data_IF_766043486638
#
_entry.id   IF_766043486638
#
_cell.length_a   1.000
_cell.length_b   1.000
_cell.length_c   1.000
_cell.angle_alpha   90.00
_cell.angle_beta   90.00
_cell.angle_gamma   90.00
#
_symmetry.space_group_name_H-M   'P 1'
#
loop_
_entity.id
_entity.type
_entity.pdbx_description
1 polymer ?
#
# COMPACT_ATOMS: atom_id res chain seq x y z
N UNK A 1 29.51 27.72 -39.24
CA UNK A 1 27.83 28.12 -38.74
C UNK A 1 27.50 26.97 -38.13
N UNK A 2 27.21 26.65 -37.35
CA UNK A 2 26.67 25.07 -36.51
C UNK A 2 25.27 25.33 -35.68
N UNK A 3 24.40 24.78 -36.65
CA UNK A 3 23.18 25.26 -35.67
C UNK A 3 23.19 24.05 -34.62
N UNK A 4 22.48 24.40 -33.49
CA UNK A 4 22.71 23.46 -32.10
C UNK A 4 20.57 23.08 -32.13
N UNK A 5 20.68 21.91 -31.95
CA UNK A 5 19.11 21.01 -31.79
C UNK A 5 18.17 21.57 -30.88
N UNK A 6 17.32 21.93 -31.23
CA UNK A 6 16.52 22.61 -30.26
C UNK A 6 15.31 21.37 -28.75
N UNK A 7 16.49 20.47 -28.50
CA UNK A 7 15.80 19.38 -27.40
C UNK A 7 16.20 19.49 -26.37
N UNK A 8 16.46 20.59 -25.75
CA UNK A 8 17.22 20.29 -23.91
C UNK A 8 16.66 21.19 -23.46
N UNK A 9 15.75 21.65 -23.39
CA UNK A 9 15.25 22.69 -22.81
C UNK A 9 13.70 22.16 -21.91
N UNK A 10 14.16 21.59 -20.90
CA UNK A 10 12.85 21.63 -20.41
C UNK A 10 13.28 20.11 -19.19
N UNK A 11 14.53 20.36 -18.41
CA UNK A 11 15.10 19.92 -17.21
C UNK A 11 14.93 21.01 -16.16
N UNK A 12 13.41 21.55 -15.89
CA UNK A 12 13.32 22.16 -14.88
C UNK A 12 13.73 21.32 -13.37
N UNK A 13 14.84 22.24 -12.65
CA UNK A 13 15.03 21.82 -11.40
C UNK A 13 14.34 21.79 -10.30
N UNK A 14 13.47 20.76 -10.13
CA UNK A 14 12.59 20.57 -9.17
C UNK A 14 13.88 20.91 -8.01
N UNK A 15 13.53 21.69 -7.26
CA UNK A 15 14.55 21.25 -6.09
C UNK A 15 13.74 20.36 -4.93
N UNK A 16 14.44 19.37 -4.67
CA UNK A 16 13.63 18.38 -3.77
C UNK A 16 14.32 18.64 -2.43
N UNK A 17 13.67 19.43 -1.71
CA UNK A 17 13.63 19.39 0.06
C UNK A 17 13.05 18.38 0.15
N UNK A 18 14.53 17.19 0.31
CA UNK A 18 13.99 15.64 0.93
C UNK A 18 14.30 16.13 2.92
N UNK A 19 13.22 16.21 3.35
CA UNK A 19 12.65 15.63 4.68
C UNK A 19 14.15 14.25 4.79
N UNK A 20 14.61 14.46 5.18
CA UNK A 20 15.49 13.04 5.90
C UNK A 20 14.74 12.36 6.90
N UNK A 21 13.71 11.70 6.63
CA UNK A 21 13.08 10.54 7.65
C UNK A 21 13.45 9.15 7.46
N UNK A 22 14.94 9.11 8.00
CA UNK A 22 15.02 7.85 8.27
C UNK A 22 14.37 7.38 9.63
N UNK A 23 13.50 6.93 9.71
CA UNK A 23 12.96 5.85 10.87
C UNK A 23 13.68 4.64 10.90
N UNK A 24 15.15 4.73 11.68
CA UNK A 24 15.26 3.23 12.44
C UNK A 24 14.01 2.68 13.40
N UNK A 25 13.25 1.68 12.54
CA UNK A 25 12.96 0.44 13.09
C UNK A 25 13.44 -0.16 13.93
N UNK A 26 14.49 -0.44 14.30
CA UNK A 26 15.18 -1.28 15.48
C UNK A 26 15.20 -0.97 16.60
N UNK A 27 14.62 -1.89 17.44
CA UNK A 27 14.98 -1.97 19.49
C UNK A 27 13.95 -1.56 19.72
N UNK A 28 12.94 -2.46 20.10
CA UNK A 28 12.09 -2.66 21.44
C UNK A 28 11.25 -4.18 21.39
N UNK A 29 11.99 -5.19 21.13
CA UNK A 29 11.57 -6.78 21.12
C UNK A 29 12.42 -7.63 22.48
N UNK A 30 12.32 -7.66 23.90
CA UNK A 30 12.62 -7.84 24.75
C UNK A 30 12.12 -7.17 25.84
N UNK A 31 10.58 -8.46 26.41
CA UNK A 31 10.45 -8.42 28.05
C UNK A 31 9.16 -9.15 28.07
N UNK A 32 8.35 -9.67 27.10
CA UNK A 32 6.80 -10.41 27.53
C UNK A 32 6.44 -11.48 27.02
N UNK A 33 7.51 -12.60 26.29
CA UNK A 33 7.62 -13.75 26.36
C UNK A 33 7.45 -14.87 27.34
N UNK A 34 7.39 -14.57 28.62
CA UNK A 34 7.55 -15.67 29.88
C UNK A 34 6.05 -16.14 30.45
N UNK A 35 5.38 -14.83 30.26
CA UNK A 35 4.10 -14.88 30.79
C UNK A 35 2.43 -15.30 29.83
N UNK A 36 2.95 -15.42 28.71
CA UNK A 36 1.80 -15.69 28.02
C UNK A 36 1.87 -17.01 27.85
N UNK A 37 3.01 -18.26 27.94
CA UNK A 37 3.17 -19.65 27.52
C UNK A 37 2.32 -20.27 29.01
N UNK A 38 2.09 -19.71 30.76
CA UNK A 38 1.48 -20.16 31.46
C UNK A 38 0.59 -20.11 30.85
N UNK A 39 -0.40 -19.11 30.60
CA UNK A 39 -1.85 -19.13 30.66
C UNK A 39 -2.46 -19.85 29.57
N UNK A 40 -1.45 -20.31 28.27
CA UNK A 40 -1.89 -20.88 27.22
C UNK A 40 -2.21 -22.34 27.77
N UNK A 41 -1.80 -22.93 28.65
CA UNK A 41 -1.68 -24.10 29.64
C UNK A 41 -2.77 -24.42 30.45
N UNK A 42 -2.89 -23.24 30.80
CA UNK A 42 -4.39 -23.53 31.89
C UNK A 42 -5.69 -23.25 30.88
N UNK A 43 -5.52 -22.74 29.56
CA UNK A 43 -6.74 -22.75 28.81
C UNK A 43 -6.91 -23.73 28.12
N UNK A 44 -5.98 -24.54 27.71
CA UNK A 44 -6.32 -26.47 26.92
C UNK A 44 -7.01 -27.01 27.60
N UNK A 45 -6.78 -26.90 29.45
CA UNK A 45 -7.04 -28.28 30.21
C UNK A 45 -9.25 -27.97 30.70
N UNK A 46 -9.38 -26.58 30.30
CA UNK A 46 -11.02 -26.32 30.09
C UNK A 46 -11.59 -26.65 29.04
N UNK A 47 -11.37 -27.23 28.12
CA UNK A 47 -11.54 -27.46 26.81
C UNK A 47 -12.24 -28.72 26.29
N UNK A 48 -13.04 -29.10 27.39
CA UNK A 48 -13.60 -30.73 27.21
C UNK A 48 -14.88 -30.64 27.07
N UNK A 49 -15.85 -29.66 27.38
CA UNK A 49 -16.97 -29.15 26.96
C UNK A 49 -17.51 -28.06 26.37
N UNK A 50 -17.44 -28.01 25.14
CA UNK A 50 -17.95 -26.75 24.41
C UNK A 50 -19.25 -27.44 24.07
N UNK A 51 -20.58 -27.01 24.49
CA UNK A 51 -21.79 -26.73 24.09
C UNK A 51 -21.90 -26.59 22.67
N UNK A 52 -22.74 -27.76 21.68
CA UNK A 52 -23.35 -26.97 20.53
C UNK A 52 -23.80 -25.78 20.09
N UNK A 53 -24.10 -24.93 20.90
CA UNK A 53 -24.24 -23.70 20.96
C UNK A 53 -22.82 -22.92 20.13
N UNK A 54 -21.86 -23.53 21.23
CA UNK A 54 -20.48 -22.52 21.11
C UNK A 54 -20.02 -22.80 19.63
N UNK A 55 -20.23 -23.97 18.98
CA UNK A 55 -19.74 -24.35 17.74
C UNK A 55 -20.35 -23.34 16.40
N UNK A 56 -21.70 -23.19 16.45
CA UNK A 56 -22.12 -21.98 15.66
C UNK A 56 -21.50 -20.39 15.61
N UNK A 57 -21.11 -19.78 16.90
CA UNK A 57 -21.01 -18.32 17.69
C UNK A 57 -19.39 -18.64 16.81
N UNK A 58 -18.36 -19.89 16.85
CA UNK A 58 -17.17 -20.16 16.29
C UNK A 58 -17.19 -19.78 15.27
N UNK A 59 -18.40 -20.41 14.12
CA UNK A 59 -18.32 -20.47 12.50
C UNK A 59 -18.41 -18.79 12.47
N UNK A 60 -19.88 -18.45 13.24
CA UNK A 60 -20.04 -17.40 12.92
C UNK A 60 -18.81 -15.71 12.89
N UNK A 61 -17.98 -15.91 14.24
CA UNK A 61 -17.21 -15.27 14.26
C UNK A 61 -15.56 -15.83 13.21
N UNK A 62 -16.16 -17.03 12.67
CA UNK A 62 -14.35 -17.14 11.96
C UNK A 62 -14.82 -16.51 10.59
N UNK A 63 -16.52 -16.63 9.77
CA UNK A 63 -16.70 -15.89 9.01
C UNK A 63 -16.40 -14.22 9.15
N UNK A 64 -16.59 -13.85 9.82
CA UNK A 64 -17.13 -12.20 10.10
C UNK A 64 -15.05 -11.67 10.32
N UNK A 65 -14.12 -12.78 10.83
CA UNK A 65 -13.37 -12.51 10.76
C UNK A 65 -12.08 -12.62 9.49
N UNK A 66 -12.30 -13.99 8.83
CA UNK A 66 -12.50 -13.66 6.85
C UNK A 66 -13.05 -12.74 6.47
N UNK A 67 -14.15 -12.41 7.07
CA UNK A 67 -14.42 -11.37 6.21
C UNK A 67 -14.17 -9.49 6.55
N UNK A 68 -13.02 -10.03 7.60
CA UNK A 68 -12.02 -8.59 7.62
C UNK A 68 -11.14 -8.63 7.07
N UNK A 69 -10.52 -9.81 6.13
CA UNK A 69 -9.32 -9.99 5.27
C UNK A 69 -9.42 -8.78 4.24
N UNK A 70 -10.45 -8.51 3.67
CA UNK A 70 -10.25 -8.14 1.90
C UNK A 70 -10.36 -6.45 2.34
N UNK A 71 -9.94 -5.65 2.14
CA UNK A 71 -10.13 -4.36 1.30
C UNK A 71 -9.93 -3.81 0.14
N UNK A 72 -11.13 -3.23 -0.43
CA UNK A 72 -11.02 -2.78 -2.13
C UNK A 72 -11.24 -1.51 -1.33
N UNK A 73 -10.12 -0.39 -2.61
CA UNK A 73 -9.93 1.10 -2.16
C UNK A 73 -9.72 1.38 -3.65
N UNK A 74 -10.23 3.30 -3.81
CA UNK A 74 -9.77 4.00 -4.97
C UNK A 74 -8.91 4.66 -4.24
N UNK A 75 -8.37 5.18 -4.86
CA UNK A 75 -6.57 6.02 -4.54
C UNK A 75 -6.98 6.91 -5.80
N UNK A 76 -6.37 8.68 -5.12
CA UNK A 76 -6.41 9.44 -6.21
C UNK A 76 -4.80 10.36 -5.72
N UNK A 77 -4.28 10.24 -7.00
CA UNK A 77 -2.59 10.43 -7.14
C UNK A 77 -1.75 9.38 -6.05
N UNK A 78 -2.07 8.08 -6.36
CA UNK A 78 -1.10 7.10 -5.98
C UNK A 78 -0.58 6.34 -6.67
N UNK A 79 0.48 5.74 -6.27
CA UNK A 79 1.50 4.55 -6.81
C UNK A 79 1.57 4.82 -8.54
N UNK A 80 1.64 6.12 -8.73
CA UNK A 80 2.43 6.65 -10.09
C UNK A 80 1.08 7.30 -11.14
N UNK A 81 -0.30 7.01 -10.69
CA UNK A 81 -1.18 7.87 -11.65
C UNK A 81 -2.21 8.64 -10.66
N UNK A 82 -2.82 9.14 -11.83
CA UNK A 82 -3.83 10.32 -11.32
C UNK A 82 -5.13 10.09 -10.08
N UNK A 83 -5.37 8.64 -10.68
CA UNK A 83 -6.85 7.69 -10.42
C UNK A 83 -6.69 6.33 -10.48
N UNK A 84 -7.01 5.39 -9.77
CA UNK A 84 -6.44 4.15 -9.20
C UNK A 84 -7.44 3.51 -8.33
N UNK A 85 -7.66 2.81 -8.33
CA UNK A 85 -8.43 0.92 -7.81
C UNK A 85 -7.18 0.01 -7.00
N UNK A 86 -7.07 -0.45 -5.55
CA UNK A 86 -6.71 -1.13 -4.98
C UNK A 86 -7.36 -2.15 -4.37
N UNK A 87 -6.83 -2.96 -4.02
CA UNK A 87 -7.04 -4.99 -3.04
C UNK A 87 -6.05 -4.86 -2.37
N UNK A 88 -6.64 -5.05 -1.04
CA UNK A 88 -5.72 -5.71 -0.14
C UNK A 88 -6.16 -7.04 0.52
N UNK A 89 -5.98 -7.80 0.95
CA UNK A 89 -5.56 -9.20 1.40
C UNK A 89 -4.61 -9.36 2.58
N UNK A 90 -5.10 -9.40 3.69
CA UNK A 90 -4.69 -9.36 5.42
C UNK A 90 -3.88 -10.66 5.63
N UNK A 91 -2.93 -11.02 5.62
CA UNK A 91 -2.05 -12.15 5.77
C UNK A 91 -1.86 -12.69 7.04
N UNK A 92 -1.63 -11.38 8.03
CA UNK A 92 -1.23 -11.53 9.40
C UNK A 92 -1.90 -10.19 10.10
N UNK A 93 -2.44 -9.97 11.32
CA UNK A 93 -2.92 -8.57 12.08
C UNK A 93 -2.09 -7.70 11.39
N UNK A 94 -0.31 -7.37 11.44
CA UNK A 94 0.35 -6.25 10.58
C UNK A 94 0.54 -6.05 9.53
N UNK A 95 0.09 -7.73 8.14
CA UNK A 95 0.97 -7.63 7.45
C UNK A 95 -0.38 -7.89 6.36
N UNK A 96 -0.02 -6.96 5.32
CA UNK A 96 -1.58 -7.82 4.31
C UNK A 96 -0.77 -7.64 2.96
N UNK A 97 -0.65 -8.51 1.83
CA UNK A 97 -0.32 -8.43 0.36
C UNK A 97 -1.51 -7.79 -0.38
N UNK A 98 -1.45 -6.72 -1.36
CA UNK A 98 -2.29 -5.91 -2.03
C UNK A 98 -1.41 -5.72 -3.27
N UNK A 99 -2.59 -5.22 -4.35
CA UNK A 99 -2.24 -5.03 -5.78
C UNK A 99 -3.15 -3.24 -6.03
N UNK A 100 -2.45 -2.54 -6.65
CA UNK A 100 -3.01 -1.47 -7.13
C UNK A 100 -2.58 -1.32 -8.16
N UNK A 101 -4.06 -0.80 -9.15
CA UNK A 101 -3.63 -0.50 -10.61
C UNK A 101 -4.34 0.97 -10.72
N UNK A 102 -3.55 2.09 -11.26
CA UNK A 102 -3.73 3.42 -11.57
C UNK A 102 -3.70 3.74 -12.97
N UNK A 103 -4.49 4.82 -13.83
CA UNK A 103 -4.52 5.41 -14.82
C UNK A 103 -4.50 6.91 -14.55
N UNK A 104 -3.47 7.11 -15.53
CA UNK A 104 -3.83 9.13 -15.94
C UNK A 104 -3.23 8.95 -17.69
N UNK A 105 -4.11 10.07 -17.97
CA UNK A 105 -3.98 10.40 -19.49
C UNK A 105 -3.29 12.35 -19.32
N UNK A 106 -2.30 12.29 -19.95
CA UNK A 106 -1.74 13.87 -19.56
C UNK A 106 -0.62 14.05 -21.31
N UNK A 107 -0.99 15.02 -22.03
CA UNK A 107 -0.69 15.55 -22.68
C UNK A 107 -0.46 14.28 -24.16
N UNK A 108 -0.79 13.87 -24.17
CA UNK A 108 -1.01 12.44 -25.27
C UNK A 108 -0.45 11.57 -24.76
N UNK A 109 -0.12 11.27 -23.83
CA UNK A 109 0.64 10.53 -23.69
C UNK A 109 -0.46 9.41 -21.82
N UNK A 110 -0.80 8.11 -22.29
CA UNK A 110 -1.12 7.76 -21.68
C UNK A 110 -0.20 6.56 -20.60
N UNK A 111 -0.43 6.74 -19.35
CA UNK A 111 0.27 6.07 -18.38
C UNK A 111 -0.40 4.83 -17.63
N UNK A 112 -0.42 3.61 -17.76
CA UNK A 112 -1.12 2.81 -16.45
C UNK A 112 -0.16 2.02 -15.89
N UNK A 113 -0.57 2.27 -14.61
CA UNK A 113 0.64 1.32 -13.74
C UNK A 113 0.11 0.16 -12.82
N UNK A 114 0.54 -0.72 -12.73
CA UNK A 114 0.43 -2.05 -11.60
C UNK A 114 1.34 -1.84 -10.75
N UNK A 115 0.82 -1.95 -9.48
CA UNK A 115 1.85 -2.25 -8.02
C UNK A 115 1.54 -3.13 -7.27
N UNK A 116 2.20 -3.92 -6.99
CA UNK A 116 1.92 -5.51 -6.31
C UNK A 116 2.73 -4.87 -4.88
N UNK A 117 2.72 -5.09 -4.13
CA UNK A 117 3.28 -4.41 -2.22
C UNK A 117 3.04 -5.57 -1.55
N UNK A 118 3.28 -5.00 -0.69
CA UNK A 118 3.30 -6.08 1.08
C UNK A 118 3.24 -4.33 1.80
N UNK A 119 1.86 -4.54 2.28
CA UNK A 119 1.20 -3.37 3.75
C UNK A 119 1.72 -3.91 4.97
N UNK A 120 2.58 -3.24 5.75
CA UNK A 120 2.89 -3.35 7.44
C UNK A 120 2.39 -2.06 8.05
N UNK A 121 1.13 -2.94 9.11
CA UNK A 121 0.76 -1.56 10.22
C UNK A 121 1.89 -1.91 11.03
N UNK A 122 2.82 -0.61 11.20
CA UNK A 122 3.49 -0.19 12.62
C UNK A 122 3.15 0.13 14.10
N UNK A 123 2.37 0.64 13.73
CA UNK A 123 1.38 1.21 14.93
C UNK A 123 -0.23 1.48 15.07
N UNK A 124 -0.83 1.03 15.83
CA UNK A 124 -2.34 1.05 15.72
C UNK A 124 -2.73 1.52 17.43
N UNK A 125 -3.48 2.36 17.45
CA UNK A 125 -4.17 2.86 18.72
C UNK A 125 -5.71 3.31 17.96
N UNK A 126 -6.41 2.06 18.44
CA UNK A 126 -7.98 2.56 18.08
C UNK A 126 -8.29 2.24 17.26
N UNK A 127 -9.01 3.50 16.12
CA UNK A 127 -9.59 3.51 14.57
C UNK A 127 -8.21 3.91 13.87
N UNK A 128 -7.06 4.56 14.26
CA UNK A 128 -5.75 5.18 13.33
C UNK A 128 -4.86 4.18 13.82
N UNK A 129 -3.75 3.85 12.54
CA UNK A 129 -2.74 2.92 12.29
C UNK A 129 -2.01 4.02 11.53
N UNK A 130 -0.54 3.84 11.76
CA UNK A 130 0.70 3.78 10.79
C UNK A 130 1.11 2.69 10.44
N UNK A 131 1.39 2.68 9.01
CA UNK A 131 1.87 1.75 7.79
C UNK A 131 3.17 1.90 7.21
N UNK A 132 3.42 1.07 6.20
CA UNK A 132 4.69 1.50 5.38
C UNK A 132 4.22 0.06 4.07
N UNK A 133 3.98 0.68 3.00
CA UNK A 133 4.25 -0.14 2.13
C UNK A 133 5.77 -0.35 1.25
N UNK A 134 5.67 -1.42 0.68
CA UNK A 134 7.03 -2.22 0.04
C UNK A 134 6.57 -2.55 -1.14
N UNK A 135 6.98 -2.50 -2.41
CA UNK A 135 6.51 -3.55 -3.69
C UNK A 135 7.23 -2.89 -4.89
N UNK A 136 6.97 -3.08 -5.74
CA UNK A 136 7.19 -2.78 -7.40
C UNK A 136 6.27 -2.55 -8.04
N UNK A 137 6.62 -1.48 -9.35
CA UNK A 137 5.09 -0.78 -10.14
C UNK A 137 5.73 -1.57 -11.44
N UNK A 138 4.91 -1.67 -12.17
CA UNK A 138 5.33 -1.78 -13.82
C UNK A 138 4.40 -0.50 -14.51
N UNK A 139 4.72 0.12 -15.25
CA UNK A 139 4.31 0.80 -16.17
C UNK A 139 4.35 1.07 -17.38
N UNK A 140 3.68 0.90 -18.10
CA UNK A 140 3.06 1.18 -19.73
C UNK A 140 2.56 2.57 -19.82
N UNK A 141 3.64 3.53 -20.61
CA UNK A 141 3.19 4.30 -21.22
C UNK A 141 3.17 4.58 -22.79
N UNK A 142 1.61 4.74 -23.24
CA UNK A 142 1.43 4.93 -24.50
C UNK A 142 1.72 6.24 -25.09
N UNK A 143 2.20 6.38 -26.09
CA UNK A 143 2.78 7.77 -26.61
C UNK A 143 1.56 7.84 -27.60
N UNK A 144 1.00 8.88 -27.91
CA UNK A 144 0.05 8.98 -28.98
C UNK A 144 0.72 10.21 -29.87
N UNK A 145 1.92 10.20 -30.86
CA UNK A 145 2.43 11.38 -31.08
C UNK A 145 1.63 11.33 -32.91
N UNK A 146 0.70 12.13 -33.10
CA UNK A 146 0.00 12.40 -34.64
C UNK A 146 -0.43 11.58 -35.70
N UNK A 147 0.32 10.39 -35.35
CA UNK A 147 0.29 9.03 -36.44
C UNK A 147 0.98 7.94 -35.94
N UNK A 148 2.00 7.86 -35.01
CA UNK A 148 2.67 6.77 -33.97
C UNK A 148 2.34 6.48 -33.18
N UNK A 149 2.13 4.92 -32.81
CA UNK A 149 1.89 4.94 -31.27
C UNK A 149 2.99 4.14 -30.79
N UNK A 150 3.78 4.63 -29.61
CA UNK A 150 4.70 4.06 -29.04
C UNK A 150 4.46 3.44 -27.66
N UNK A 151 4.37 2.49 -27.62
CA UNK A 151 4.53 1.99 -26.03
C UNK A 151 6.04 1.50 -25.55
N UNK A 152 6.31 1.64 -24.34
CA UNK A 152 7.38 1.60 -23.28
C UNK A 152 6.92 1.01 -22.17
N UNK A 153 7.70 0.16 -21.48
CA UNK A 153 7.32 -0.32 -20.13
C UNK A 153 8.67 -0.15 -19.56
N UNK A 154 8.29 0.59 -17.94
CA UNK A 154 9.39 0.55 -17.08
C UNK A 154 9.30 -0.18 -15.89
N UNK A 155 9.97 -0.63 -15.04
CA UNK A 155 10.31 -1.17 -13.88
C UNK A 155 10.38 0.14 -12.69
N UNK A 156 9.77 0.01 -11.70
CA UNK A 156 10.04 0.90 -10.39
C UNK A 156 9.91 0.10 -9.05
N UNK A 157 10.51 0.41 -8.25
CA UNK A 157 10.68 0.02 -6.61
C UNK A 157 9.42 1.00 -6.29
N UNK A 158 8.62 1.00 -5.24
CA UNK A 158 7.85 1.83 -4.11
C UNK A 158 8.49 1.42 -3.04
N UNK A 159 8.34 2.55 -2.17
CA UNK A 159 8.05 2.67 -0.77
C UNK A 159 7.62 3.61 -0.30
N UNK A 160 6.64 3.23 0.40
CA UNK A 160 5.31 4.35 1.09
C UNK A 160 5.48 4.41 2.39
N UNK A 161 4.96 5.33 3.08
CA UNK A 161 4.62 5.33 4.45
C UNK A 161 3.14 6.49 4.33
N UNK A 162 2.43 5.96 5.07
CA UNK A 162 1.20 6.55 5.79
C UNK A 162 0.42 6.41 7.02
N UNK A 163 -1.15 7.23 6.97
CA UNK A 163 -1.67 7.08 7.87
C UNK A 163 -3.02 6.62 7.53
N UNK A 164 -3.61 5.95 8.21
CA UNK A 164 -4.66 4.88 8.05
C UNK A 164 -5.59 5.51 9.64
N UNK A 165 -7.03 5.73 8.88
CA UNK A 165 -8.34 5.55 9.82
C UNK A 165 -9.31 5.09 9.27
N UNK A 166 -9.77 3.80 10.49
CA UNK A 166 -10.86 2.94 10.24
C UNK A 166 -12.00 3.19 10.68
N UNK A 167 -13.08 3.50 10.40
CA UNK A 167 -14.61 3.51 11.24
C UNK A 167 -15.44 2.78 10.83
N UNK A 168 -15.25 1.50 11.66
CA UNK A 168 -16.72 1.02 11.14
C UNK A 168 -15.58 -0.55 10.22
N UNK A 169 -16.42 -0.22 8.90
CA UNK A 169 -15.87 -0.54 7.45
C UNK A 169 -14.91 0.46 6.53
N UNK A 170 -15.43 1.30 6.98
CA UNK A 170 -14.60 2.51 6.16
C UNK A 170 -13.31 2.54 6.75
N UNK A 171 -12.55 2.81 5.44
CA UNK A 171 -11.07 3.05 5.17
C UNK A 171 -10.19 4.19 4.86
N UNK A 172 -9.84 5.28 5.89
CA UNK A 172 -9.29 6.32 5.03
C UNK A 172 -7.98 6.23 5.20
N UNK A 173 -7.25 6.63 4.04
CA UNK A 173 -5.87 6.75 4.08
C UNK A 173 -5.21 8.00 3.65
N UNK A 174 -3.80 8.25 4.17
CA UNK A 174 -3.14 9.33 3.44
C UNK A 174 -2.00 8.77 3.36
N UNK A 175 -0.95 9.09 2.23
CA UNK A 175 -0.06 8.12 2.22
C UNK A 175 1.45 9.45 1.11
N UNK A 176 2.57 8.97 1.59
CA UNK A 176 3.33 9.56 0.82
C UNK A 176 4.62 8.68 0.32
N UNK A 177 4.71 7.93 -0.63
CA UNK A 177 5.70 7.54 -1.38
C UNK A 177 6.81 8.17 -2.23
N UNK A 178 7.64 7.28 -2.55
CA UNK A 178 8.74 7.41 -3.19
C UNK A 178 9.19 6.39 -3.80
N UNK A 179 9.13 6.26 -5.14
CA UNK A 179 9.05 5.86 -6.36
C UNK A 179 10.37 5.77 -7.14
N UNK A 180 11.76 4.41 -7.35
CA UNK A 180 12.85 4.84 -7.90
C UNK A 180 12.93 3.61 -9.29
N UNK A 181 13.12 3.44 -10.18
CA UNK A 181 13.69 2.96 -11.47
C UNK A 181 13.94 3.35 -12.41
N UNK A 182 13.23 2.83 -13.41
CA UNK A 182 13.60 2.92 -15.09
C UNK A 182 12.63 4.05 -15.22
N UNK A 183 12.22 4.70 -14.72
CA UNK A 183 11.50 5.83 -14.60
C UNK A 183 12.03 6.95 -14.18
N UNK A 184 12.98 6.64 -13.44
CA UNK A 184 13.66 7.94 -12.60
C UNK A 184 13.39 7.64 -11.12
N UNK A 185 13.47 9.16 -10.37
CA UNK A 185 12.82 8.81 -9.08
C UNK A 185 11.90 9.85 -8.79
N UNK A 186 10.55 9.89 -8.11
CA UNK A 186 9.89 10.83 -7.79
C UNK A 186 9.22 10.45 -6.50
N UNK A 187 8.33 11.72 -5.97
CA UNK A 187 8.19 11.73 -4.38
C UNK A 187 6.68 12.25 -4.87
N UNK A 188 5.52 11.40 -4.21
CA UNK A 188 4.21 11.15 -4.63
C UNK A 188 3.49 11.27 -3.26
N UNK A 189 2.29 12.07 -3.30
CA UNK A 189 1.37 11.85 -1.97
C UNK A 189 -0.03 11.63 -2.81
N UNK A 190 -0.40 10.61 -2.09
CA UNK A 190 -2.15 9.89 -2.09
C UNK A 190 -3.13 9.95 -0.97
N UNK A 191 -4.29 9.72 -1.56
CA UNK A 191 -5.53 9.88 -0.82
C UNK A 191 -6.22 8.67 -1.13
N UNK A 192 -6.63 7.77 -0.15
CA UNK A 192 -7.48 6.37 -0.20
C UNK A 192 -8.98 6.22 0.21
N UNK A 193 -9.98 6.38 -0.33
CA UNK A 193 -11.02 5.54 0.58
C UNK A 193 -11.31 4.09 0.29
N UNK A 194 -11.74 3.36 1.49
CA UNK A 194 -12.10 1.98 1.07
C UNK A 194 -12.56 1.57 1.98
N UNK A 195 -12.90 -0.08 1.89
CA UNK A 195 -14.59 -0.72 2.33
C UNK A 195 -13.70 -2.04 2.76
N UNK A 196 -13.79 -2.40 4.20
CA UNK A 196 -13.25 -3.24 4.33
C UNK A 196 -14.53 -4.78 4.88
N UNK A 197 -14.16 -5.69 3.98
CA UNK A 197 -14.75 -6.84 4.09
C UNK A 197 -14.26 -8.16 4.18
#
# INVERSE_FOLDING_TARGET
MHARSPGEALRGRVALVIPSILVALAGSAHADDATTAAADAAAAAADDRLEPGDLFASEAEARTRRLRRHLVYAELRGKGGQYGIGYEYALLRPLSLGIAGSFEDADNTRRTTLAPYLHLTALRRGDNALFGELGAVVVREDSLMDRMTTTTHAFDALGSVGWERTHERLVFRVTGSVLAGDSGTAVIGGLSLGFRR
#
